data_IF_196894647406
#
_entry.id   IF_196894647406
#
_cell.length_a   1.000
_cell.length_b   1.000
_cell.length_c   1.000
_cell.angle_alpha   90.00
_cell.angle_beta   90.00
_cell.angle_gamma   90.00
#
_symmetry.space_group_name_H-M   'P 1'
#
loop_
_entity.id
_entity.type
_entity.pdbx_description
1 polymer ?
#
# COMPACT_ATOMS: atom_id res chain seq x y z
N UNK A 1 19.88 7.03 -12.66
CA UNK A 1 18.59 5.83 -13.57
C UNK A 1 17.51 5.58 -12.26
N UNK A 2 16.53 5.78 -11.49
CA UNK A 2 16.12 4.58 -10.53
C UNK A 2 14.44 3.55 -11.59
N UNK A 3 14.92 2.98 -11.14
CA UNK A 3 13.75 1.49 -11.68
C UNK A 3 12.56 1.43 -10.71
N UNK A 4 11.37 1.94 -11.36
CA UNK A 4 10.02 1.58 -10.43
C UNK A 4 9.64 0.61 -10.63
N UNK A 5 9.13 -0.50 -10.58
CA UNK A 5 8.35 -1.56 -10.55
C UNK A 5 6.68 -1.33 -9.99
N UNK A 6 5.78 -1.45 -10.48
CA UNK A 6 4.61 -1.51 -9.86
C UNK A 6 3.92 0.11 -10.13
N UNK A 7 5.22 1.21 -10.95
CA UNK A 7 4.87 2.40 -11.55
C UNK A 7 3.12 2.31 -12.02
N UNK A 8 2.57 2.05 -12.82
CA UNK A 8 1.04 1.74 -13.03
C UNK A 8 -0.06 1.39 -12.25
N UNK A 9 0.71 1.29 -10.81
CA UNK A 9 -0.21 1.07 -9.21
C UNK A 9 -0.84 2.68 -8.80
N UNK A 10 -1.43 2.92 -8.10
CA UNK A 10 -1.86 4.06 -6.88
C UNK A 10 -0.72 4.60 -6.64
N UNK A 11 0.23 4.27 -5.76
CA UNK A 11 1.70 4.85 -5.37
C UNK A 11 2.52 5.06 -6.42
N UNK A 12 2.91 4.17 -7.12
CA UNK A 12 3.70 4.22 -8.24
C UNK A 12 3.41 5.03 -9.02
N UNK A 13 2.68 5.76 -9.71
CA UNK A 13 1.97 6.65 -9.91
C UNK A 13 2.49 8.06 -9.88
N UNK A 14 2.12 8.30 -8.46
CA UNK A 14 2.72 9.25 -7.24
C UNK A 14 4.25 9.28 -7.63
N UNK A 15 4.77 8.30 -7.61
CA UNK A 15 6.47 7.92 -7.08
C UNK A 15 6.82 8.58 -8.25
N UNK A 16 6.26 8.08 -9.60
CA UNK A 16 7.04 8.53 -10.64
C UNK A 16 6.43 9.81 -11.18
N UNK A 17 5.16 10.94 -11.11
CA UNK A 17 5.18 11.98 -11.23
C UNK A 17 6.59 12.95 -10.32
N UNK A 18 6.42 12.31 -8.90
CA UNK A 18 7.51 13.22 -8.26
C UNK A 18 8.94 12.81 -8.82
N UNK A 19 9.60 11.54 -8.88
CA UNK A 19 10.73 11.48 -9.78
C UNK A 19 11.12 12.68 -11.13
N UNK A 20 10.09 12.40 -11.69
CA UNK A 20 10.08 13.20 -12.97
C UNK A 20 10.24 14.86 -12.96
N UNK A 21 8.74 15.37 -11.70
CA UNK A 21 9.30 16.86 -11.06
C UNK A 21 10.65 17.42 -10.74
N UNK A 22 11.29 16.08 -10.26
CA UNK A 22 12.59 16.71 -9.68
C UNK A 22 13.77 15.94 -10.78
N UNK A 23 13.74 15.86 -11.83
CA UNK A 23 14.79 15.84 -12.90
C UNK A 23 15.23 14.57 -13.09
N UNK A 24 14.57 13.48 -12.06
CA UNK A 24 15.29 12.41 -12.12
C UNK A 24 14.99 11.60 -13.17
N UNK A 25 16.23 10.84 -13.74
CA UNK A 25 15.96 10.03 -14.68
C UNK A 25 15.39 8.44 -14.38
N UNK A 26 14.15 8.32 -14.89
CA UNK A 26 12.81 7.04 -14.20
C UNK A 26 12.49 6.04 -15.77
N UNK A 27 12.64 4.71 -15.13
CA UNK A 27 12.32 3.82 -15.77
C UNK A 27 11.18 3.11 -14.99
N UNK A 28 10.25 2.96 -15.42
CA UNK A 28 9.04 1.78 -15.17
C UNK A 28 9.11 0.26 -15.97
N UNK A 29 9.09 -0.87 -15.33
CA UNK A 29 8.86 -2.11 -15.38
C UNK A 29 7.55 -1.99 -15.58
N UNK A 30 6.94 -2.42 -17.01
CA UNK A 30 5.63 -2.59 -17.10
C UNK A 30 4.97 -3.67 -18.04
N UNK A 31 3.80 -4.53 -17.59
CA UNK A 31 3.29 -5.71 -18.23
C UNK A 31 2.65 -5.31 -18.65
N UNK A 32 3.17 -5.75 -20.55
CA UNK A 32 2.52 -6.32 -21.67
C UNK A 32 1.14 -6.42 -21.82
N UNK A 33 0.34 -7.01 -20.43
CA UNK A 33 -1.17 -7.61 -20.60
C UNK A 33 -2.09 -6.47 -20.10
N UNK A 34 -1.46 -5.20 -19.78
CA UNK A 34 -2.61 -4.07 -19.30
C UNK A 34 -1.89 -2.91 -20.18
N UNK A 35 -2.98 -2.70 -20.50
CA UNK A 35 -2.64 -1.27 -21.59
C UNK A 35 -2.31 -0.24 -19.85
N UNK A 36 -1.10 0.14 -20.54
CA UNK A 36 -1.30 1.12 -19.20
C UNK A 36 -2.04 2.50 -19.38
N UNK A 37 -2.80 2.72 -18.05
CA UNK A 37 -3.01 4.19 -18.12
C UNK A 37 -1.77 4.89 -18.63
N UNK A 38 -2.18 5.77 -19.44
CA UNK A 38 -0.78 6.62 -19.26
C UNK A 38 0.23 7.01 -18.42
N UNK A 39 1.64 6.59 -18.61
CA UNK A 39 2.46 7.28 -17.54
C UNK A 39 2.99 8.43 -17.96
N UNK A 40 3.64 9.07 -16.49
CA UNK A 40 3.84 10.65 -16.48
C UNK A 40 4.83 10.78 -17.66
N UNK A 41 4.68 11.64 -18.31
CA UNK A 41 5.80 12.18 -19.64
C UNK A 41 7.22 12.12 -19.02
N UNK A 42 8.02 11.43 -19.78
CA UNK A 42 9.65 11.68 -19.56
C UNK A 42 9.87 9.99 -18.66
N UNK A 43 8.72 9.70 -18.44
CA UNK A 43 9.17 8.22 -17.51
C UNK A 43 9.34 6.91 -19.16
N UNK A 44 10.76 6.55 -18.93
CA UNK A 44 11.45 5.34 -19.89
C UNK A 44 10.23 3.90 -19.32
N UNK A 45 10.01 3.85 -20.21
CA UNK A 45 9.35 1.97 -20.26
C UNK A 45 9.88 0.49 -20.78
N UNK A 46 9.76 -0.08 -19.85
CA UNK A 46 10.51 -1.54 -20.76
C UNK A 46 9.27 -2.69 -20.10
N UNK A 47 8.96 -3.39 -21.09
CA UNK A 47 7.91 -3.95 -20.66
C UNK A 47 8.55 -5.38 -20.47
N UNK A 48 7.77 -5.75 -19.11
CA UNK A 48 8.56 -7.37 -18.75
C UNK A 48 7.30 -7.72 -17.40
N UNK A 49 7.68 -9.24 -17.15
CA UNK A 49 7.00 -9.77 -15.93
C UNK A 49 8.02 -10.41 -14.77
N UNK A 50 7.73 -9.47 -13.91
CA UNK A 50 8.98 -9.62 -12.95
C UNK A 50 8.36 -11.18 -12.42
N UNK A 51 7.55 -12.52 -12.28
CA UNK A 51 7.01 -13.21 -11.93
C UNK A 51 7.94 -14.79 -13.17
N UNK A 52 7.99 -13.75 -13.94
CA UNK A 52 9.19 -14.72 -15.16
C UNK A 52 10.98 -14.29 -15.25
N UNK A 53 10.64 -13.32 -14.84
CA UNK A 53 11.82 -12.68 -15.14
C UNK A 53 11.90 -11.54 -16.13
N UNK A 54 11.38 -12.22 -17.39
CA UNK A 54 11.42 -11.30 -18.53
C UNK A 54 11.41 -9.99 -18.76
N UNK A 55 12.37 -9.49 -18.94
CA UNK A 55 12.76 -8.19 -19.22
C UNK A 55 13.66 -7.25 -17.86
N UNK A 56 14.07 -8.22 -17.07
CA UNK A 56 14.50 -7.59 -15.88
C UNK A 56 15.74 -6.97 -16.25
N UNK A 57 17.14 -8.13 -17.12
CA UNK A 57 18.12 -7.82 -17.48
C UNK A 57 18.19 -6.39 -18.16
N UNK A 58 16.89 -5.53 -19.00
CA UNK A 58 17.03 -4.66 -19.66
C UNK A 58 16.56 -3.15 -18.85
N UNK A 59 15.42 -3.83 -17.89
CA UNK A 59 14.74 -3.08 -17.19
C UNK A 59 16.12 -2.45 -16.29
N UNK A 60 16.89 -3.26 -15.68
CA UNK A 60 18.39 -2.78 -14.31
C UNK A 60 19.23 -2.64 -15.16
N UNK A 61 19.74 -2.24 -16.76
CA UNK A 61 20.53 -1.61 -17.18
C UNK A 61 20.82 -0.03 -16.60
N UNK A 62 21.95 -0.03 -16.56
CA UNK A 62 22.38 1.69 -16.03
C UNK A 62 21.30 2.17 -14.85
N UNK A 63 20.62 1.36 -14.03
CA UNK A 63 20.11 1.83 -12.47
C UNK A 63 20.44 1.31 -11.61
N UNK A 64 20.97 2.56 -10.55
CA UNK A 64 21.17 2.28 -9.85
C UNK A 64 20.51 2.16 -7.93
N UNK A 65 19.43 2.60 -8.29
CA UNK A 65 18.19 2.19 -7.23
C UNK A 65 16.95 1.37 -8.02
N UNK A 66 16.24 0.75 -7.31
CA UNK A 66 14.90 0.36 -7.50
C UNK A 66 14.38 0.15 -6.47
N UNK A 67 13.15 1.04 -6.69
CA UNK A 67 12.02 1.09 -5.93
C UNK A 67 10.85 0.15 -6.41
N UNK A 68 10.73 -1.03 -5.33
CA UNK A 68 9.81 -2.35 -5.41
C UNK A 68 8.23 -2.37 -5.08
N UNK A 69 7.48 -1.44 -5.68
CA UNK A 69 6.36 -1.15 -5.21
C UNK A 69 5.16 -2.24 -6.24
N UNK A 70 5.72 -3.14 -6.84
CA UNK A 70 4.54 -4.44 -7.53
C UNK A 70 4.09 -5.51 -6.84
N UNK A 71 3.16 -5.58 -6.73
CA UNK A 71 2.43 -6.57 -5.63
C UNK A 71 1.06 -6.77 -5.98
N UNK A 72 0.32 -7.69 -5.43
CA UNK A 72 -0.60 -8.17 -5.97
C UNK A 72 -1.10 -7.94 -4.20
N UNK A 73 -2.42 -7.25 -4.09
CA UNK A 73 -3.02 -6.50 -3.16
C UNK A 73 -4.45 -7.79 -2.97
N UNK A 74 -4.96 -8.03 -4.10
CA UNK A 74 -6.41 -8.53 -4.21
C UNK A 74 -6.17 -9.65 -5.40
N UNK A 75 -6.60 -11.50 -4.75
CA UNK A 75 -6.76 -12.22 -5.50
C UNK A 75 -7.72 -13.35 -5.42
N UNK A 76 -7.87 -14.10 -6.48
CA UNK A 76 -9.43 -15.30 -5.89
C UNK A 76 -8.35 -16.47 -5.53
N UNK A 77 -7.14 -16.86 -5.51
CA UNK A 77 -6.64 -17.98 -4.79
C UNK A 77 -5.73 -17.18 -4.23
N UNK A 78 -5.18 -18.11 -2.93
CA UNK A 78 -4.02 -17.81 -2.45
C UNK A 78 -2.87 -18.08 -2.59
N UNK A 79 -2.46 -18.99 -4.34
CA UNK A 79 -1.38 -19.02 -4.85
C UNK A 79 -0.88 -17.76 -6.10
N UNK A 80 -1.77 -17.06 -6.01
CA UNK A 80 -1.60 -15.62 -7.10
C UNK A 80 -0.82 -14.81 -6.21
N UNK A 81 -1.18 -14.51 -4.80
CA UNK A 81 -0.62 -13.56 -3.67
C UNK A 81 1.31 -14.26 -3.84
N UNK A 82 1.41 -15.42 -3.46
CA UNK A 82 2.40 -15.90 -3.74
C UNK A 82 3.59 -15.59 -4.89
N UNK A 83 2.91 -16.01 -5.70
CA UNK A 83 3.39 -15.93 -7.32
C UNK A 83 3.70 -13.87 -7.53
N UNK A 84 3.01 -12.99 -7.13
CA UNK A 84 3.20 -12.17 -7.42
C UNK A 84 3.75 -11.46 -6.13
N UNK A 85 3.95 -11.28 -5.26
CA UNK A 85 4.46 -11.11 -4.22
C UNK A 85 6.04 -11.86 -4.04
N UNK A 86 6.02 -13.04 -3.92
CA UNK A 86 7.18 -13.76 -2.96
C UNK A 86 8.13 -14.04 -4.16
N UNK A 87 7.64 -14.89 -5.40
CA UNK A 87 8.32 -14.95 -6.94
C UNK A 87 8.91 -14.08 -7.30
N UNK A 88 8.18 -12.76 -7.63
CA UNK A 88 8.63 -11.50 -8.37
C UNK A 88 9.07 -11.08 -7.68
N UNK A 89 9.36 -11.09 -6.48
CA UNK A 89 10.54 -10.16 -5.80
C UNK A 89 11.60 -11.04 -5.61
N UNK A 90 11.89 -12.75 -5.55
CA UNK A 90 12.68 -13.28 -5.89
C UNK A 90 13.22 -13.05 -7.08
N UNK A 91 12.55 -13.26 -8.36
CA UNK A 91 13.30 -13.31 -9.69
C UNK A 91 14.41 -11.68 -9.59
N UNK A 92 13.11 -10.69 -9.45
CA UNK A 92 13.87 -9.32 -9.15
C UNK A 92 15.25 -8.72 -8.37
N UNK A 93 15.32 -10.14 -7.34
CA UNK A 93 16.35 -9.95 -6.13
C UNK A 93 17.88 -10.61 -6.81
N UNK A 94 17.27 -11.68 -7.73
CA UNK A 94 18.07 -12.93 -8.16
C UNK A 94 18.90 -11.67 -9.62
N UNK A 95 18.14 -11.20 -10.28
CA UNK A 95 18.42 -10.33 -10.86
C UNK A 95 19.21 -8.93 -10.95
N UNK A 96 19.24 -8.34 -9.80
CA UNK A 96 20.28 -7.70 -9.23
C UNK A 96 21.31 -8.24 -8.54
N UNK A 97 21.81 -8.97 -8.11
CA UNK A 97 22.55 -9.59 -7.19
C UNK A 97 23.74 -9.35 -8.39
N UNK A 98 24.96 -8.88 -7.17
CA UNK A 98 26.41 -8.20 -7.90
C UNK A 98 26.32 -7.06 -8.73
N UNK A 99 25.29 -6.52 -8.60
CA UNK A 99 25.11 -5.22 -9.55
C UNK A 99 25.57 -3.89 -8.66
N UNK A 100 25.23 -3.81 -7.32
CA UNK A 100 25.53 -2.90 -6.20
C UNK A 100 24.66 -2.00 -6.21
N UNK A 101 23.07 -2.39 -6.51
CA UNK A 101 22.02 -1.51 -6.60
C UNK A 101 21.17 -1.06 -5.62
N UNK A 102 21.05 0.21 -5.20
CA UNK A 102 20.01 -0.25 -3.89
C UNK A 102 18.42 -0.67 -4.05
N UNK A 103 18.01 -1.33 -3.39
CA UNK A 103 16.73 -2.07 -3.78
C UNK A 103 15.82 -1.22 -2.07
N UNK A 104 14.64 -0.28 -2.63
CA UNK A 104 13.85 0.17 -1.52
C UNK A 104 12.71 -1.31 -1.94
N UNK A 105 12.29 -2.11 -0.96
CA UNK A 105 11.19 -2.93 -0.80
C UNK A 105 10.00 -2.74 -0.34
N UNK A 106 8.86 -2.32 -1.25
CA UNK A 106 7.58 -1.96 -0.46
C UNK A 106 6.63 -3.24 0.37
N UNK A 107 6.85 -3.42 1.14
CA UNK A 107 6.05 -4.67 1.76
C UNK A 107 4.44 -3.64 2.42
N UNK A 108 3.98 -4.28 3.53
CA UNK A 108 2.67 -3.84 4.20
C UNK A 108 2.99 -4.09 5.80
N UNK A 109 2.19 -3.02 6.12
CA UNK A 109 2.09 -3.37 7.71
C UNK A 109 1.15 -4.85 8.56
N UNK A 110 0.46 -5.26 6.97
CA UNK A 110 0.39 -6.60 6.87
C UNK A 110 1.08 -7.66 7.15
N UNK A 111 2.20 -7.37 7.02
CA UNK A 111 3.04 -7.96 7.44
C UNK A 111 3.33 -8.77 8.65
N UNK A 112 3.10 -7.77 9.50
CA UNK A 112 3.64 -7.42 10.96
C UNK A 112 2.01 -8.58 11.07
N UNK A 113 1.05 -8.06 11.15
CA UNK A 113 -0.35 -8.59 11.60
C UNK A 113 -0.88 -7.14 12.38
N UNK A 114 -1.87 -7.47 12.85
CA UNK A 114 -2.63 -6.56 13.95
C UNK A 114 -1.85 -6.10 15.38
N UNK A 115 -1.72 -5.00 15.69
CA UNK A 115 -1.41 -4.15 17.02
C UNK A 115 -2.64 -4.73 18.16
N UNK A 116 -1.31 -4.68 19.29
CA UNK A 116 -2.37 -4.85 20.65
C UNK A 116 -3.05 -3.22 20.87
N UNK A 117 -4.43 -3.04 21.10
CA UNK A 117 -5.01 -1.74 21.53
C UNK A 117 -3.86 -0.79 22.72
N UNK A 118 -3.42 0.24 22.15
CA UNK A 118 -2.86 1.09 22.95
C UNK A 118 -1.21 0.57 22.63
N UNK A 119 -0.90 -0.47 22.06
CA UNK A 119 0.70 -0.92 22.03
C UNK A 119 1.07 -0.80 20.68
N UNK A 120 0.91 0.24 19.95
CA UNK A 120 1.60 -0.35 18.26
C UNK A 120 2.62 -0.70 18.10
N UNK A 121 2.97 -1.38 16.69
CA UNK A 121 3.43 -2.38 16.71
C UNK A 121 4.99 -1.94 16.54
N UNK A 122 6.50 -2.06 16.92
CA UNK A 122 7.27 -1.76 16.23
C UNK A 122 8.25 -2.50 15.28
N UNK A 123 8.79 -2.35 14.49
CA UNK A 123 9.53 -2.88 13.42
C UNK A 123 10.51 -4.30 13.64
N UNK A 124 10.92 -4.43 14.46
CA UNK A 124 11.60 -5.82 15.55
C UNK A 124 10.56 -6.49 15.98
N UNK A 125 8.47 -6.35 15.93
CA UNK A 125 8.21 -6.90 16.58
C UNK A 125 7.78 -8.18 15.76
N UNK A 126 7.55 -9.91 16.75
CA UNK A 126 7.30 -10.37 16.23
C UNK A 126 6.28 -10.59 15.04
N UNK A 127 6.05 -10.82 13.59
CA UNK A 127 5.26 -10.63 12.85
C UNK A 127 4.11 -11.81 13.09
N UNK A 128 2.68 -11.84 13.16
CA UNK A 128 1.97 -12.42 12.88
C UNK A 128 0.72 -11.77 11.82
N UNK A 129 0.87 -12.26 10.70
CA UNK A 129 -0.20 -12.01 9.47
C UNK A 129 -1.40 -13.19 9.72
N UNK A 130 -2.48 -11.90 9.27
CA UNK A 130 -3.53 -13.30 9.54
C UNK A 130 -3.96 -13.46 7.96
N UNK A 131 -3.70 -13.02 6.95
CA UNK A 131 -4.30 -13.07 5.34
C UNK A 131 -2.97 -13.45 4.66
N UNK A 132 -3.39 -14.75 3.67
CA UNK A 132 -2.49 -14.89 2.54
C UNK A 132 -1.73 -13.50 1.83
N UNK A 133 -2.32 -12.02 2.09
CA UNK A 133 -1.64 -11.06 1.76
C UNK A 133 -0.52 -10.79 2.15
N UNK A 134 -0.82 -10.33 3.68
CA UNK A 134 -0.38 -10.73 4.53
C UNK A 134 1.11 -11.25 4.54
N UNK A 135 0.66 -12.50 4.75
CA UNK A 135 1.95 -13.89 4.75
C UNK A 135 2.76 -13.37 3.76
N UNK A 136 2.41 -13.43 2.10
CA UNK A 136 2.73 -13.63 1.13
C UNK A 136 3.76 -12.22 0.73
N UNK A 137 3.66 -10.81 1.70
CA UNK A 137 4.60 -10.35 2.11
C UNK A 137 5.66 -10.26 3.00
N UNK A 138 5.05 -11.29 4.24
CA UNK A 138 6.55 -11.44 4.80
C UNK A 138 7.52 -12.53 4.47
N UNK A 139 6.68 -13.50 3.28
CA UNK A 139 7.93 -14.28 2.89
C UNK A 139 8.32 -13.56 1.86
N UNK A 140 8.24 -12.37 1.03
CA UNK A 140 8.58 -11.28 0.33
C UNK A 140 9.58 -11.13 1.21
N UNK A 141 9.38 -10.50 2.36
CA UNK A 141 10.70 -9.83 3.24
C UNK A 141 11.61 -10.66 3.80
N UNK A 142 11.33 -11.97 3.32
CA UNK A 142 12.14 -13.10 3.99
C UNK A 142 13.33 -13.29 2.91
N UNK A 143 12.74 -13.00 1.49
CA UNK A 143 13.53 -13.23 0.10
C UNK A 143 14.60 -12.26 -0.05
N UNK A 144 14.01 -10.63 0.21
CA UNK A 144 14.72 -8.94 0.39
C UNK A 144 15.98 -9.55 1.43
N UNK A 145 16.01 -9.95 2.70
CA UNK A 145 16.92 -10.57 3.96
C UNK A 145 17.96 -11.31 3.36
N UNK A 146 17.68 -12.62 2.40
CA UNK A 146 18.21 -13.47 2.37
C UNK A 146 19.57 -13.07 0.67
N UNK A 147 18.71 -12.42 -0.06
CA UNK A 147 19.08 -12.07 -2.00
C UNK A 147 19.76 -10.82 -1.46
N UNK A 148 18.87 -9.71 -1.17
CA UNK A 148 19.73 -8.19 -1.07
C UNK A 148 19.23 -8.31 0.24
N UNK A 149 20.63 -8.18 1.37
CA UNK A 149 20.43 -7.93 2.76
C UNK A 149 20.72 -7.15 3.04
N UNK A 150 21.44 -5.84 2.23
CA UNK A 150 21.11 -4.35 2.27
C UNK A 150 20.21 -3.33 1.66
N UNK A 151 18.99 -4.27 1.09
CA UNK A 151 17.70 -3.79 0.75
C UNK A 151 17.30 -2.91 2.12
N UNK A 152 16.52 -1.66 1.74
CA UNK A 152 15.50 -1.03 2.77
C UNK A 152 13.88 -1.07 2.68
N UNK A 153 13.22 -2.50 3.43
CA UNK A 153 11.92 -2.50 3.81
C UNK A 153 11.07 -1.12 4.75
N UNK A 154 10.02 -1.16 3.54
CA UNK A 154 8.82 -0.24 4.01
C UNK A 154 8.16 -1.23 3.74
N UNK A 155 7.13 -0.74 5.60
CA UNK A 155 6.30 -1.02 5.40
C UNK A 155 4.89 -0.06 5.90
N UNK A 156 4.33 0.58 4.32
CA UNK A 156 3.27 1.13 4.93
C UNK A 156 1.80 0.38 5.58
N UNK A 157 1.33 1.21 6.39
CA UNK A 157 -0.46 0.89 6.67
C UNK A 157 -1.66 1.52 5.59
N UNK A 158 -2.67 2.09 5.95
CA UNK A 158 -3.81 2.17 5.13
C UNK A 158 -2.87 3.57 4.02
N UNK A 159 -2.34 3.44 2.99
CA UNK A 159 -1.85 4.80 2.47
C UNK A 159 -3.51 4.74 1.29
N UNK A 160 -4.16 6.16 1.46
CA UNK A 160 -4.98 6.88 0.96
C UNK A 160 -4.44 8.39 0.42
N UNK A 161 -5.47 8.78 -0.79
CA UNK A 161 -4.82 9.62 -1.15
C UNK A 161 -5.91 9.50 -2.84
N UNK A 162 -5.55 11.15 -3.40
CA UNK A 162 -5.64 10.79 -5.05
C UNK A 162 -5.45 9.47 -6.04
N UNK A 163 -6.39 9.19 -6.64
CA UNK A 163 -6.37 7.38 -7.63
C UNK A 163 -6.52 6.44 -6.93
N UNK A 164 -6.47 6.56 -5.00
CA UNK A 164 -7.03 5.26 -4.34
C UNK A 164 -8.10 4.63 -4.78
N UNK A 165 -8.49 3.56 -4.66
CA UNK A 165 -9.75 2.57 -5.03
C UNK A 165 -10.34 2.37 -3.51
N UNK A 166 -9.30 1.88 -2.76
CA UNK A 166 -10.23 0.97 -1.60
C UNK A 166 -10.46 1.97 -0.64
N UNK A 167 -10.11 3.26 0.17
CA UNK A 167 -10.55 4.03 0.99
C UNK A 167 -11.95 5.32 0.05
N UNK A 168 -11.43 5.09 -1.16
CA UNK A 168 -12.71 5.52 -1.94
C UNK A 168 -14.24 4.93 -1.79
N UNK A 169 -14.33 3.85 -1.52
CA UNK A 169 -15.83 2.76 -1.17
C UNK A 169 -16.12 3.60 -0.28
N UNK A 170 -15.10 3.49 0.77
CA UNK A 170 -16.02 4.24 2.14
C UNK A 170 -16.26 5.64 1.82
N UNK A 171 -15.21 6.46 1.42
CA UNK A 171 -15.76 8.26 0.86
C UNK A 171 -17.36 8.09 -0.18
N UNK A 172 -17.49 7.01 -0.76
CA UNK A 172 -18.73 7.03 -1.85
C UNK A 172 -20.05 6.58 -1.25
N UNK A 173 -19.52 5.54 -0.07
CA UNK A 173 -20.58 5.39 1.09
C UNK A 173 -21.02 6.21 1.87
N UNK A 174 -20.06 7.35 2.35
CA UNK A 174 -20.37 8.75 3.06
C UNK A 174 -21.05 9.55 2.00
N UNK A 175 -20.87 9.97 1.06
CA UNK A 175 -21.11 10.80 0.08
C UNK A 175 -22.46 10.45 -0.07
N UNK A 176 -23.02 9.59 -0.15
CA UNK A 176 -24.83 8.74 -0.15
C UNK A 176 -25.15 8.94 1.05
N UNK A 177 -24.87 9.63 1.95
CA UNK A 177 -25.21 9.93 3.40
C UNK A 177 -25.40 8.60 4.34
N UNK A 178 -24.46 7.75 4.41
CA UNK A 178 -24.45 6.05 5.04
C UNK A 178 -23.01 6.07 5.18
N UNK A 179 -22.49 5.58 6.74
CA UNK A 179 -21.22 4.84 7.63
C UNK A 179 -21.48 4.00 7.77
N UNK A 180 -21.20 2.79 7.67
CA UNK A 180 -20.92 1.25 7.64
C UNK A 180 -20.01 1.23 8.69
N UNK A 181 -20.42 0.69 9.93
CA UNK A 181 -19.87 0.19 11.40
C UNK A 181 -19.61 -1.10 11.73
N UNK A 182 -18.90 -2.28 11.69
CA UNK A 182 -18.76 -3.13 12.25
C UNK A 182 -18.84 -3.07 14.61
N UNK A 183 -20.01 -3.86 14.47
CA UNK A 183 -19.88 -3.64 15.80
C UNK A 183 -18.70 -4.20 16.59
N UNK A 184 -18.87 -4.31 18.32
CA UNK A 184 -17.94 -4.79 18.54
C UNK A 184 -16.85 -3.18 19.16
N UNK A 185 -16.90 -2.11 18.91
CA UNK A 185 -16.06 -1.16 19.19
C UNK A 185 -15.60 -0.50 18.36
N UNK A 186 -14.62 0.52 18.82
CA UNK A 186 -13.85 1.44 18.26
C UNK A 186 -12.62 1.07 17.14
N UNK A 187 -12.33 1.08 16.12
CA UNK A 187 -10.82 0.31 15.18
C UNK A 187 -10.20 1.24 15.36
N UNK A 188 -8.85 1.33 15.44
CA UNK A 188 -8.10 2.30 15.17
C UNK A 188 -7.13 1.77 14.25
N UNK A 189 -6.27 2.52 13.62
CA UNK A 189 -5.20 2.17 12.50
C UNK A 189 -4.49 3.22 12.34
N UNK A 190 -2.90 3.04 11.82
CA UNK A 190 -2.24 4.25 11.21
C UNK A 190 -2.73 4.18 9.76
N UNK A 191 -1.79 5.57 9.27
CA UNK A 191 -2.42 5.86 8.09
C UNK A 191 -1.52 6.79 7.25
N UNK A 192 -1.45 6.81 6.37
CA UNK A 192 -0.68 7.78 5.43
C UNK A 192 -0.90 8.18 4.28
N UNK A 193 -1.13 9.90 3.99
CA UNK A 193 -0.95 10.14 2.34
C UNK A 193 -0.03 9.67 1.46
N UNK A 194 -0.67 9.49 0.19
CA UNK A 194 0.19 8.79 -0.45
C UNK A 194 1.28 9.83 -0.99
N UNK A 195 1.75 10.86 -0.62
CA UNK A 195 2.52 11.96 -0.88
C UNK A 195 3.10 12.34 -0.17
N UNK A 196 2.83 11.96 1.04
CA UNK A 196 3.79 11.54 2.38
C UNK A 196 4.67 10.65 2.08
N UNK A 197 4.07 9.10 1.55
CA UNK A 197 4.55 7.76 1.58
C UNK A 197 5.59 8.16 0.32
N UNK A 198 5.32 8.78 -0.88
CA UNK A 198 6.37 8.79 -1.89
C UNK A 198 7.61 9.46 -1.28
N UNK A 199 7.67 11.21 -0.60
CA UNK A 199 8.55 11.30 0.14
C UNK A 199 9.39 10.65 0.98
N UNK A 200 8.62 9.88 1.94
CA UNK A 200 9.35 8.68 2.83
C UNK A 200 10.02 7.52 2.22
N UNK A 201 9.60 7.20 0.93
CA UNK A 201 10.35 6.06 0.02
C UNK A 201 11.59 6.64 -0.66
N UNK A 202 11.78 8.02 -0.93
CA UNK A 202 12.23 8.87 -1.36
C UNK A 202 13.79 8.98 -0.19
N UNK A 203 12.82 9.32 1.19
CA UNK A 203 14.46 9.61 2.15
C UNK A 203 14.67 8.02 2.29
N UNK A 204 14.36 6.84 2.37
CA UNK A 204 14.60 5.62 2.16
C UNK A 204 15.58 5.26 1.35
N UNK A 205 15.45 5.59 -0.06
CA UNK A 205 16.16 5.46 -1.04
C UNK A 205 17.38 5.81 -0.75
N UNK A 206 17.86 7.54 -0.64
CA UNK A 206 18.95 7.95 0.11
C UNK A 206 19.51 8.15 0.86
N UNK A 207 18.87 7.16 2.22
CA UNK A 207 19.63 7.47 3.36
C UNK A 207 20.80 5.87 3.64
N UNK A 208 22.17 6.17 3.55
CA UNK A 208 22.75 5.37 3.94
C UNK A 208 22.49 4.10 5.28
N UNK A 209 22.02 4.86 5.99
CA UNK A 209 21.70 4.16 7.24
C UNK A 209 20.68 3.26 7.45
N UNK A 210 19.98 3.35 5.98
CA UNK A 210 18.77 2.73 6.04
C UNK A 210 19.08 1.20 5.40
N UNK A 211 20.23 1.13 5.23
CA UNK A 211 20.94 -0.02 4.68
C UNK A 211 20.09 -1.35 5.53
N UNK A 212 19.52 -2.77 4.93
CA UNK A 212 19.20 -3.93 5.91
C UNK A 212 18.32 -3.49 6.49
N UNK A 213 17.60 -2.38 6.79
CA UNK A 213 16.53 -2.40 7.80
C UNK A 213 15.06 -1.49 7.18
N UNK A 214 14.12 -2.05 8.26
CA UNK A 214 12.76 -1.92 8.07
C UNK A 214 12.17 -0.64 8.67
N UNK A 215 11.20 -0.41 8.29
CA UNK A 215 10.46 0.89 8.83
C UNK A 215 9.10 0.85 8.19
N UNK A 216 8.14 1.46 9.36
CA UNK A 216 7.16 2.18 9.08
C UNK A 216 6.79 2.96 8.72
N UNK A 217 6.23 3.64 7.39
CA UNK A 217 5.98 5.12 6.37
C UNK A 217 4.72 5.45 7.45
N UNK A 218 4.04 6.13 8.26
CA UNK A 218 2.83 6.21 8.71
C UNK A 218 2.80 7.55 9.25
N UNK A 219 1.79 8.71 9.35
CA UNK A 219 1.20 9.42 10.13
C UNK A 219 1.57 8.85 11.73
N UNK A 220 2.05 10.48 12.48
CA UNK A 220 2.21 9.51 13.53
C UNK A 220 1.34 9.60 14.53
N UNK A 221 0.14 9.99 14.39
CA UNK A 221 -1.39 9.86 15.07
C UNK A 221 -1.62 8.92 14.39
N UNK A 222 -2.23 7.89 14.68
CA UNK A 222 -3.60 6.72 14.52
C UNK A 222 -4.61 7.39 14.53
N UNK A 223 -5.96 7.19 14.09
CA UNK A 223 -6.88 7.36 13.53
C UNK A 223 -7.97 6.31 13.26
N UNK A 224 -8.95 6.54 13.95
CA UNK A 224 -10.09 5.43 13.89
C UNK A 224 -11.22 5.61 13.13
N UNK A 225 -11.67 4.63 12.30
CA UNK A 225 -12.64 4.65 11.43
C UNK A 225 -13.54 5.91 11.11
N UNK A 226 -13.94 6.05 12.58
CA UNK A 226 -15.10 6.88 13.35
C UNK A 226 -14.68 8.28 13.02
N UNK A 227 -13.28 8.62 12.94
CA UNK A 227 -12.63 9.81 12.92
C UNK A 227 -12.28 10.06 11.46
N UNK A 228 -12.09 9.18 10.65
CA UNK A 228 -11.65 9.35 9.22
C UNK A 228 -13.20 9.59 8.78
N UNK A 229 -14.25 8.80 8.88
CA UNK A 229 -16.21 9.16 8.52
C UNK A 229 -15.97 10.34 9.07
N UNK A 230 -15.89 10.80 10.27
CA UNK A 230 -16.35 12.06 10.94
C UNK A 230 -16.25 13.43 9.90
N UNK A 231 -14.73 12.91 9.83
CA UNK A 231 -13.54 14.65 8.75
C UNK A 231 -14.15 14.25 7.13
N UNK A 232 -14.44 13.22 6.91
CA UNK A 232 -14.65 12.70 5.28
C UNK A 232 -16.55 13.95 5.28
N UNK A 233 -17.41 13.42 6.35
CA UNK A 233 -18.51 13.89 5.94
C UNK A 233 -18.56 15.23 6.58
N UNK A 234 -17.59 16.06 6.86
CA UNK A 234 -17.55 17.46 7.53
C UNK A 234 -17.40 17.93 6.04
N UNK A 235 -15.90 17.51 5.48
CA UNK A 235 -15.52 17.71 4.22
C UNK A 235 -16.40 18.17 3.23
N UNK A 236 -17.73 17.51 3.05
CA UNK A 236 -18.49 16.85 2.03
C UNK A 236 -19.64 17.67 2.51
N UNK A 237 -19.59 18.21 3.80
CA UNK A 237 -20.68 18.87 3.85
C UNK A 237 -22.01 17.87 4.15
N UNK A 238 -21.61 16.46 4.51
CA UNK A 238 -23.14 15.76 4.89
C UNK A 238 -23.00 15.18 6.17
N UNK A 239 -24.15 14.49 7.20
CA UNK A 239 -24.53 14.36 7.84
C UNK A 239 -24.91 12.53 7.77
N UNK A 240 -23.77 11.78 7.33
CA UNK A 240 -24.47 10.47 7.19
C UNK A 240 -24.97 9.98 8.40
N UNK A 241 -26.30 9.06 8.10
CA UNK A 241 -26.00 7.78 8.98
C UNK A 241 -25.39 6.75 9.24
N UNK A 242 -24.98 7.20 10.43
CA UNK A 242 -24.14 5.52 10.95
C UNK A 242 -24.86 4.51 11.12
N UNK A 243 -25.00 3.64 10.68
CA UNK A 243 -25.24 1.62 10.60
C UNK A 243 -24.53 1.12 11.05
N UNK A 244 -24.58 0.11 12.30
CA UNK A 244 -23.71 -0.21 12.81
C UNK A 244 -24.01 -2.19 12.48
N UNK A 245 -23.47 -2.92 11.50
CA UNK A 245 -23.48 -4.41 11.56
C UNK A 245 -22.94 -5.06 12.18
N UNK A 246 -23.96 -5.68 13.13
CA UNK A 246 -22.88 -7.07 13.75
C UNK A 246 -22.29 -7.79 12.95
N UNK A 247 -21.12 -8.29 13.79
CA UNK A 247 -20.38 -9.47 13.27
C UNK A 247 -20.60 -10.17 12.33
N UNK A 248 -21.57 -10.97 12.65
CA UNK A 248 -22.29 -12.11 12.37
C UNK A 248 -22.98 -11.88 10.93
N UNK A 249 -23.15 -10.76 10.37
CA UNK A 249 -24.12 -10.56 9.16
C UNK A 249 -22.39 -9.77 8.27
N UNK A 250 -21.63 -9.49 8.87
CA UNK A 250 -20.33 -8.62 8.35
C UNK A 250 -20.32 -10.12 7.76
N UNK A 251 -19.61 -11.51 8.32
CA UNK A 251 -18.96 -12.53 7.94
C UNK A 251 -19.54 -12.98 6.91
N UNK A 252 -21.25 -13.08 6.79
CA UNK A 252 -21.85 -13.81 6.17
C UNK A 252 -21.80 -13.24 4.06
N UNK A 253 -21.69 -11.89 4.73
CA UNK A 253 -21.44 -10.84 3.31
C UNK A 253 -20.20 -11.34 2.87
N UNK A 254 -18.95 -11.43 3.87
CA UNK A 254 -17.69 -12.03 3.46
C UNK A 254 -17.47 -13.03 2.39
N UNK A 255 -18.59 -14.25 3.05
CA UNK A 255 -18.75 -15.59 2.40
C UNK A 255 -19.44 -14.83 1.08
N UNK A 256 -20.69 -14.39 1.23
CA UNK A 256 -21.20 -14.30 -0.12
C UNK A 256 -20.34 -13.75 -1.51
N UNK A 257 -19.74 -12.28 -0.50
CA UNK A 257 -18.28 -11.80 -1.79
C UNK A 257 -17.38 -12.85 -2.35
N UNK A 258 -16.85 -13.96 -1.27
CA UNK A 258 -15.93 -14.92 -1.98
C UNK A 258 -16.20 -15.84 -3.03
N UNK A 259 -17.61 -16.23 -2.99
CA UNK A 259 -18.67 -16.89 -3.72
C UNK A 259 -18.68 -16.33 -5.22
N UNK A 260 -18.99 -15.48 -4.84
CA UNK A 260 -19.49 -14.09 -6.08
C UNK A 260 -18.35 -13.63 -6.75
N UNK A 261 -16.99 -13.43 -5.77
CA UNK A 261 -16.01 -13.39 -6.53
C UNK A 261 -15.34 -14.76 -7.33
N UNK A 262 -15.46 -15.71 -6.89
CA UNK A 262 -15.14 -17.46 -7.79
C UNK A 262 -16.04 -17.49 -8.99
N UNK A 263 -17.65 -16.75 -9.23
CA UNK A 263 -18.40 -17.10 -9.88
C UNK A 263 -18.34 -15.84 -11.11
N UNK A 264 -17.88 -14.75 -10.51
CA UNK A 264 -16.95 -13.84 -11.77
C UNK A 264 -16.04 -13.71 -12.30
N UNK A 265 -15.15 -14.57 -11.39
CA UNK A 265 -13.64 -14.47 -12.04
C UNK A 265 -12.78 -13.31 -11.86
N UNK A 266 -13.55 -12.30 -10.90
CA UNK A 266 -12.87 -10.85 -10.59
C UNK A 266 -12.92 -10.94 -8.62
N UNK A 267 -11.55 -10.79 -7.99
CA UNK A 267 -11.34 -10.76 -6.98
C UNK A 267 -12.53 -9.41 -6.24
N UNK A 268 -12.95 -9.93 -5.13
CA UNK A 268 -14.40 -9.11 -4.34
C UNK A 268 -13.62 -8.12 -3.46
N UNK A 269 -13.78 -6.87 -3.44
CA UNK A 269 -13.53 -5.91 -2.08
C UNK A 269 -14.04 -6.27 -0.84
N UNK A 270 -14.79 -7.49 -0.40
CA UNK A 270 -15.06 -8.31 0.64
C UNK A 270 -14.73 -9.53 0.61
N UNK A 271 -13.88 -9.90 1.48
CA UNK A 271 -13.69 -11.04 1.40
C UNK A 271 -13.80 -12.00 2.93
N UNK A 272 -13.43 -12.78 3.46
CA UNK A 272 -13.75 -13.42 5.11
C UNK A 272 -12.40 -13.28 5.79
N UNK A 273 -11.81 -13.00 5.15
CA UNK A 273 -9.99 -12.24 5.14
C UNK A 273 -10.16 -11.12 5.73
N UNK A 274 -10.79 -9.90 5.24
CA UNK A 274 -10.72 -8.65 4.93
C UNK A 274 -12.06 -8.33 6.20
N UNK A 275 -12.61 -9.39 6.15
CA UNK A 275 -13.60 -9.15 7.70
C UNK A 275 -13.03 -9.55 8.88
N UNK A 276 -12.02 -10.91 8.70
CA UNK A 276 -10.91 -11.04 9.86
C UNK A 276 -10.43 -10.16 10.12
N UNK A 277 -9.38 -9.16 9.35
CA UNK A 277 -8.56 -8.21 9.49
C UNK A 277 -9.53 -6.81 10.02
N UNK A 278 -10.75 -6.54 9.84
CA UNK A 278 -11.70 -5.59 10.12
C UNK A 278 -12.67 -5.67 11.60
N UNK A 279 -11.97 -6.73 12.18
CA UNK A 279 -12.16 -7.50 13.57
C UNK A 279 -11.31 -6.74 14.57
N UNK A 280 -9.85 -6.94 14.20
CA UNK A 280 -8.68 -6.51 14.81
C UNK A 280 -9.10 -4.57 15.55
N UNK A 281 -8.76 -4.83 16.36
CA UNK A 281 -9.48 -3.03 17.03
C UNK A 281 -7.98 -2.54 17.09
N UNK A 282 -6.85 -2.94 16.28
CA UNK A 282 -5.67 -2.23 16.63
C UNK A 282 -4.99 -2.61 15.03
N UNK A 283 -4.48 -1.77 14.46
CA UNK A 283 -3.64 -1.62 13.03
C UNK A 283 -3.13 -0.53 13.37
N UNK A 284 -2.31 -0.52 14.56
CA UNK A 284 -0.68 0.67 14.33
C UNK A 284 0.39 0.57 14.73
N UNK A 285 1.08 1.31 14.42
CA UNK A 285 2.40 0.87 13.87
C UNK A 285 2.93 1.69 14.63
N UNK A 286 4.32 1.96 15.05
CA UNK A 286 5.04 3.28 15.91
C UNK A 286 6.17 3.66 14.70
N UNK A 287 6.17 5.16 14.76
CA UNK A 287 6.97 5.75 13.52
C UNK A 287 8.37 6.18 13.96
N UNK A 288 8.78 5.51 15.18
CA UNK A 288 10.01 6.68 16.05
C UNK A 288 11.20 6.32 15.38
N UNK A 289 11.38 5.18 14.36
CA UNK A 289 12.77 4.84 13.83
C UNK A 289 12.77 5.35 12.00
N UNK A 290 11.17 5.52 11.79
CA UNK A 290 11.37 6.72 10.38
C UNK A 290 11.85 7.75 11.08
N UNK A 291 11.11 8.37 12.08
CA UNK A 291 11.78 9.70 12.43
C UNK A 291 12.90 9.70 12.72
N UNK A 292 13.64 8.99 13.49
CA UNK A 292 15.20 9.16 14.35
C UNK A 292 16.06 8.87 12.96
N UNK A 293 16.18 7.80 12.02
CA UNK A 293 17.21 7.33 11.50
C UNK A 293 16.95 7.43 9.81
N UNK A 294 15.79 7.96 9.11
CA UNK A 294 15.58 8.51 8.08
C UNK A 294 15.06 10.28 8.07
N UNK A 295 14.92 11.09 9.25
CA UNK A 295 14.61 12.05 9.47
C UNK A 295 13.44 12.72 9.16
N UNK A 296 12.66 11.48 8.86
CA UNK A 296 11.11 11.24 8.00
C UNK A 296 9.94 11.52 8.86
N UNK A 297 9.19 12.07 8.92
CA UNK A 297 7.67 12.53 9.60
C UNK A 297 6.72 12.75 8.27
N UNK A 298 5.79 12.21 8.56
CA UNK A 298 4.98 12.60 7.51
C UNK A 298 4.11 13.86 8.12
N UNK A 299 4.19 14.98 6.80
CA UNK A 299 3.15 16.32 7.45
C UNK A 299 1.41 16.67 7.50
N UNK A 300 1.19 16.18 6.68
CA UNK A 300 0.11 15.85 6.35
C UNK A 300 -0.93 14.98 7.45
N UNK A 301 -2.17 16.29 7.77
CA UNK A 301 -2.93 16.15 8.72
C UNK A 301 -3.74 14.84 8.01
N UNK A 302 -4.80 14.05 8.80
CA UNK A 302 -6.43 13.25 8.47
C UNK A 302 -6.75 14.62 7.25
N UNK A 303 -7.14 15.62 8.07
CA UNK A 303 -8.17 16.37 7.40
C UNK A 303 -7.85 17.09 6.01
N UNK A 304 -6.08 17.60 5.67
CA UNK A 304 -6.01 18.24 4.52
C UNK A 304 -5.79 17.06 3.70
N UNK A 305 -5.06 15.64 4.09
CA UNK A 305 -5.20 14.59 3.02
C UNK A 305 -6.36 14.45 2.34
N UNK A 306 -7.36 13.94 3.38
CA UNK A 306 -8.27 13.76 3.03
C UNK A 306 -9.60 14.80 2.15
N UNK A 307 -9.26 16.34 2.64
CA UNK A 307 -9.48 17.52 1.44
C UNK A 307 -9.16 16.88 0.44
N UNK A 308 -7.76 16.88 0.07
CA UNK A 308 -7.28 16.79 -1.21
C UNK A 308 -7.69 15.68 -1.57
N UNK A 309 -7.52 14.79 -1.27
CA UNK A 309 -8.25 13.29 -1.77
C UNK A 309 -9.57 13.50 -2.79
N UNK A 310 -11.08 14.20 -1.78
CA UNK A 310 -12.26 14.40 -1.90
C UNK A 310 -12.22 15.39 -3.18
N UNK A 311 -11.01 16.24 -3.17
CA UNK A 311 -11.38 17.52 -4.62
C UNK A 311 -10.88 16.61 -5.57
N UNK A 312 -9.54 16.18 -6.03
CA UNK A 312 -9.37 15.04 -6.35
C UNK A 312 -10.31 14.28 -6.90
N UNK A 313 -11.41 13.36 -6.59
CA UNK A 313 -12.33 12.63 -6.51
C UNK A 313 -13.55 13.16 -7.54
N UNK A 314 -13.72 14.48 -6.48
CA UNK A 314 -14.52 15.36 -7.72
C UNK A 314 -14.30 16.08 -9.03
N UNK A 315 -13.12 16.06 -9.20
CA UNK A 315 -12.12 16.94 -10.05
C UNK A 315 -12.29 15.53 -11.38
N UNK A 316 -12.23 14.28 -10.47
CA UNK A 316 -11.83 13.15 -11.75
C UNK A 316 -13.13 12.60 -12.55
N UNK A 317 -14.19 12.96 -11.58
CA UNK A 317 -15.61 12.65 -11.87
C UNK A 317 -16.16 11.48 -10.85
N UNK A 318 -14.92 11.00 -9.80
CA UNK A 318 -15.39 9.86 -9.16
C UNK A 318 -16.18 9.82 -8.07
N UNK A 319 -16.40 11.12 -7.63
CA UNK A 319 -17.68 11.52 -6.61
C UNK A 319 -18.69 12.97 -7.02
N UNK A 320 -19.75 12.82 -6.98
CA UNK A 320 -20.85 13.87 -7.00
C UNK A 320 -21.12 14.14 -5.13
N UNK A 321 -21.17 15.14 -4.69
CA UNK A 321 -21.98 15.70 -3.73
C UNK A 321 -21.87 17.08 -3.24
#
# INVERSE_FOLDING_TARGET
>A
MILVTGGTGFIGRHLLEKLVAQGETVRALVRRTRVPRSLPAGVETVYGDLASGAGLAEALCGAHAVIHLAGVTKALRPRDYYTGNVRATEQLAHAMAGRGMRLVHVSSLAAMGPATPGAPLAEDAEPHPLTHYGKSKLDAERVVRNLAPDAVIVRPPVVYGPRDTDVFQLLKSISKGLVLEISGGERWFSAIYVKDLVEGLLAAAGAPRAAGRAYFLAHAKPVSWRQLGESAARIMARTPRVLTVPFAVANAVGVCGELWARLSGTPGIVSREKIAEARCMAWTCDTGRAASELGFVAPTSLDEGLAATLAWYKEAGWLTY
#
